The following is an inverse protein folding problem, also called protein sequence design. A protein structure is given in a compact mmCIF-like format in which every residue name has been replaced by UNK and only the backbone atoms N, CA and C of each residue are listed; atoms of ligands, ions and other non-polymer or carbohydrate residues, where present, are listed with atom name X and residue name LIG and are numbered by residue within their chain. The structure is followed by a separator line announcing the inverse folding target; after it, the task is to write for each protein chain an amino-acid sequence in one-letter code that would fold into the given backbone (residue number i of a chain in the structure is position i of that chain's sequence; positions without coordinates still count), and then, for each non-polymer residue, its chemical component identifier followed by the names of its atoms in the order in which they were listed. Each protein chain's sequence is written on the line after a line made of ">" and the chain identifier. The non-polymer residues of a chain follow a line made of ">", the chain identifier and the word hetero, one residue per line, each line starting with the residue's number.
data_IF_540194784547
#
_entry.id   IF_540194784547
#
_cell.length_a   1.000
_cell.length_b   1.000
_cell.length_c   1.000
_cell.angle_alpha   90.00
_cell.angle_beta   90.00
_cell.angle_gamma   90.00
#
_symmetry.space_group_name_H-M   'P 1'
#
loop_
_entity.id
_entity.type
_entity.pdbx_description
1 polymer ?
#
# COMPACT_ATOMS: atom_id res chain seq x y z
N UNK A 1 -19.62 -27.53 2.46
CA UNK A 1 -18.10 -28.38 1.66
C UNK A 1 -18.69 -28.12 -0.19
N UNK A 2 -18.05 -27.39 -0.71
CA UNK A 2 -17.80 -26.89 -2.14
C UNK A 2 -17.02 -25.58 -2.37
N UNK A 3 -16.83 -25.17 -3.79
CA UNK A 3 -16.35 -23.97 -4.40
C UNK A 3 -17.50 -23.69 -4.23
N UNK A 4 -18.13 -22.44 -3.35
CA UNK A 4 -19.48 -21.60 -4.14
C UNK A 4 -19.01 -20.52 -5.11
N UNK A 5 -19.87 -20.24 -6.20
CA UNK A 5 -19.26 -19.16 -6.70
C UNK A 5 -20.56 -18.20 -6.90
N UNK A 6 -20.23 -17.09 -6.66
CA UNK A 6 -22.02 -15.92 -6.87
C UNK A 6 -20.87 -15.04 -8.51
N UNK A 7 -22.52 -14.87 -9.49
CA UNK A 7 -22.54 -14.81 -10.78
C UNK A 7 -22.93 -13.22 -10.88
N UNK A 8 -22.23 -12.21 -11.48
CA UNK A 8 -22.85 -10.93 -11.94
C UNK A 8 -22.64 -10.51 -13.50
N UNK A 9 -23.38 -9.76 -13.53
CA UNK A 9 -23.78 -9.54 -15.35
C UNK A 9 -23.49 -8.44 -15.59
N UNK A 10 -22.25 -7.83 -15.05
CA UNK A 10 -21.42 -6.77 -15.53
C UNK A 10 -20.11 -7.07 -15.92
N UNK A 11 -19.31 -6.57 -15.98
CA UNK A 11 -17.48 -5.98 -16.01
C UNK A 11 -17.23 -5.75 -14.44
N UNK A 12 -16.13 -6.41 -14.07
CA UNK A 12 -15.78 -5.38 -12.41
C UNK A 12 -15.87 -4.13 -12.12
N UNK A 13 -15.54 -3.69 -13.25
CA UNK A 13 -15.55 -1.59 -13.33
C UNK A 13 -16.59 -1.17 -12.68
N UNK A 14 -17.59 -1.95 -12.57
CA UNK A 14 -19.24 -1.64 -12.56
C UNK A 14 -19.35 -1.67 -11.00
N UNK A 15 -18.52 -2.48 -10.67
CA UNK A 15 -19.36 -3.09 -9.14
C UNK A 15 -17.85 -2.60 -7.81
N UNK A 16 -18.35 -2.29 -6.72
CA UNK A 16 -17.79 -1.76 -5.37
C UNK A 16 -18.33 -3.14 -4.49
N UNK A 17 -16.92 -3.90 -3.84
CA UNK A 17 -16.55 -4.86 -3.29
C UNK A 17 -16.45 -4.44 -1.71
N UNK A 18 -16.75 -4.73 -0.77
CA UNK A 18 -16.61 -4.16 0.78
C UNK A 18 -16.44 -5.73 1.46
N UNK A 19 -15.35 -5.87 2.10
CA UNK A 19 -14.66 -6.75 2.98
C UNK A 19 -15.02 -6.27 4.28
N UNK A 20 -15.78 -6.71 5.66
CA UNK A 20 -15.74 -6.33 6.76
C UNK A 20 -16.06 -7.99 7.60
N UNK A 21 -15.04 -8.33 8.36
CA UNK A 21 -15.29 -9.46 9.28
C UNK A 21 -15.52 -9.88 8.21
N UNK A 22 -16.37 -11.45 8.18
CA UNK A 22 -16.72 -12.30 7.83
C UNK A 22 -17.71 -12.21 6.56
N UNK A 23 -17.83 -11.13 6.44
CA UNK A 23 -18.94 -10.65 5.20
C UNK A 23 -18.36 -10.06 3.99
N UNK A 24 -18.61 -10.15 2.85
CA UNK A 24 -18.69 -9.70 1.89
C UNK A 24 -19.51 -9.29 1.28
N UNK A 25 -19.58 -7.48 0.93
CA UNK A 25 -20.90 -7.09 -0.26
C UNK A 25 -20.70 -6.45 -1.28
N UNK A 26 -21.28 -6.89 -2.43
CA UNK A 26 -21.08 -6.88 -3.74
C UNK A 26 -21.99 -5.56 -4.22
N UNK A 27 -22.00 -4.40 -4.52
CA UNK A 27 -22.76 -3.51 -5.03
C UNK A 27 -22.40 -3.18 -6.50
N UNK A 28 -23.84 -3.11 -7.07
CA UNK A 28 -23.68 -2.97 -8.68
C UNK A 28 -23.74 -1.46 -9.07
N UNK A 29 -23.54 -1.05 -9.49
CA UNK A 29 -22.93 0.75 -9.28
C UNK A 29 -23.95 1.43 -10.55
N UNK A 30 -24.48 0.31 -10.99
CA UNK A 30 -25.13 0.43 -12.76
C UNK A 30 -26.53 0.68 -12.43
N UNK A 31 -26.93 1.20 -11.63
CA UNK A 31 -28.13 1.70 -11.03
C UNK A 31 -29.42 0.51 -11.10
N UNK A 32 -29.20 -1.05 -10.16
CA UNK A 32 -29.76 -1.83 -9.84
C UNK A 32 -30.45 -3.08 -10.54
N UNK A 33 -29.20 -3.46 -11.52
CA UNK A 33 -28.89 -4.81 -12.36
C UNK A 33 -28.84 -5.98 -11.15
N UNK A 34 -27.57 -6.30 -11.36
CA UNK A 34 -27.74 -6.94 -9.51
C UNK A 34 -28.12 -6.46 -8.46
N UNK A 35 -27.72 -4.95 -8.14
CA UNK A 35 -28.36 -4.50 -6.90
C UNK A 35 -26.85 -4.82 -5.63
N UNK A 36 -27.71 -5.13 -4.48
CA UNK A 36 -26.42 -5.20 -3.56
C UNK A 36 -26.72 -6.38 -2.67
N UNK A 37 -25.47 -7.37 -2.88
CA UNK A 37 -25.71 -8.58 -2.59
C UNK A 37 -24.85 -8.40 -0.91
N UNK A 38 -25.39 -9.10 -0.28
CA UNK A 38 -24.28 -9.48 1.22
C UNK A 38 -24.20 -11.25 0.96
N UNK A 39 -22.98 -11.81 1.04
CA UNK A 39 -22.05 -12.86 0.76
C UNK A 39 -21.87 -13.67 2.12
N UNK A 40 -21.91 -14.62 2.28
CA UNK A 40 -20.91 -15.46 3.19
C UNK A 40 -20.64 -16.77 2.77
N UNK A 41 -19.22 -17.41 3.47
CA UNK A 41 -19.35 -18.82 2.78
C UNK A 41 -19.22 -18.67 1.16
N UNK A 42 -19.13 -18.08 0.78
CA UNK A 42 -18.42 -17.38 -0.58
C UNK A 42 -17.47 -17.57 -1.52
N UNK A 43 -16.45 -18.07 -2.41
CA UNK A 43 -15.15 -17.97 -2.38
C UNK A 43 -14.87 -17.65 -3.69
N UNK A 44 -15.28 -17.36 -4.55
CA UNK A 44 -15.30 -16.40 -6.00
C UNK A 44 -16.54 -16.08 -6.12
N UNK A 45 -16.06 -14.65 -6.96
CA UNK A 45 -16.81 -13.93 -7.33
C UNK A 45 -16.75 -14.06 -8.71
N UNK A 46 -17.41 -14.15 -9.44
CA UNK A 46 -17.60 -14.48 -11.23
C UNK A 46 -18.30 -13.09 -11.98
N UNK A 47 -17.57 -12.69 -12.83
CA UNK A 47 -17.68 -11.60 -13.68
C UNK A 47 -17.87 -11.74 -14.80
N UNK A 48 -18.42 -10.78 -15.85
CA UNK A 48 -18.18 -10.69 -16.91
C UNK A 48 -16.55 -11.20 -17.62
N UNK A 49 -15.53 -10.02 -17.14
CA UNK A 49 -14.63 -9.69 -17.79
C UNK A 49 -13.17 -10.61 -16.60
N UNK A 50 -13.39 -11.11 -15.48
CA UNK A 50 -13.00 -11.73 -15.09
C UNK A 50 -13.19 -12.94 -13.54
N UNK A 51 -12.86 -13.15 -12.62
CA UNK A 51 -13.03 -13.84 -11.58
C UNK A 51 -11.88 -13.70 -10.33
N UNK A 52 -12.70 -13.07 -9.29
CA UNK A 52 -12.04 -12.66 -8.27
C UNK A 52 -12.02 -13.58 -6.87
N UNK A 53 -10.93 -14.33 -6.70
CA UNK A 53 -11.26 -15.55 -5.67
C UNK A 53 -10.99 -14.47 -4.27
N UNK A 54 -11.71 -14.87 -3.52
CA UNK A 54 -11.70 -14.08 -2.17
C UNK A 54 -10.87 -14.68 -1.01
N UNK A 55 -10.78 -16.06 -1.12
CA UNK A 55 -10.19 -16.40 -0.53
C UNK A 55 -8.17 -15.85 -0.62
N UNK A 56 -8.25 -15.49 -1.40
CA UNK A 56 -6.85 -14.74 -1.41
C UNK A 56 -7.25 -13.41 -0.67
N UNK A 57 -7.90 -12.73 -0.51
CA UNK A 57 -7.55 -11.72 0.33
C UNK A 57 -8.55 -11.33 1.42
N UNK A 58 -9.57 -12.81 2.08
CA UNK A 58 -10.59 -12.86 2.95
C UNK A 58 -9.63 -12.35 4.49
N UNK A 59 -8.44 -12.75 4.74
CA UNK A 59 -7.71 -12.54 6.21
C UNK A 59 -7.23 -11.34 6.25
N UNK A 60 -7.02 -10.27 5.25
CA UNK A 60 -6.80 -9.28 5.43
C UNK A 60 -7.91 -8.07 6.45
N UNK A 61 -9.15 -9.05 6.86
CA UNK A 61 -9.75 -8.37 8.05
C UNK A 61 -9.73 -8.57 9.21
N UNK A 62 -8.55 -9.08 9.54
CA UNK A 62 -8.07 -10.13 10.71
C UNK A 62 -6.81 -9.53 11.38
N UNK A 63 -6.26 -8.35 10.12
CA UNK A 63 -5.06 -7.77 10.28
C UNK A 63 -5.10 -6.57 11.19
N UNK A 64 -4.18 -6.61 12.22
CA UNK A 64 -4.44 -4.97 12.90
C UNK A 64 -4.30 -3.37 11.86
N UNK A 65 -4.64 -2.44 12.39
CA UNK A 65 -4.52 -1.17 11.56
C UNK A 65 -3.18 -0.92 11.87
N UNK A 66 -1.67 -1.09 12.33
CA UNK A 66 -0.70 -0.91 12.59
C UNK A 66 0.06 -1.24 11.57
N UNK A 67 -0.42 -2.90 11.30
CA UNK A 67 0.26 -3.99 10.63
C UNK A 67 -0.14 -3.73 8.82
N UNK A 68 -1.58 -3.29 8.83
CA UNK A 68 -2.13 -2.63 7.59
C UNK A 68 -1.18 -1.69 6.93
N UNK A 69 -0.79 -0.11 7.92
CA UNK A 69 0.26 0.39 7.88
C UNK A 69 1.28 0.32 7.83
N UNK A 70 1.94 -0.54 8.34
CA UNK A 70 3.58 -1.37 7.79
C UNK A 70 3.53 -1.71 6.69
N UNK A 71 2.16 -2.52 5.56
CA UNK A 71 2.45 -3.36 4.60
C UNK A 71 2.35 -1.63 3.12
N UNK A 72 1.76 -0.48 4.00
CA UNK A 72 1.63 0.28 3.03
C UNK A 72 3.19 1.01 2.57
N UNK A 73 3.67 1.17 3.89
CA UNK A 73 5.33 1.41 4.31
C UNK A 73 6.03 0.83 3.15
N UNK A 74 5.94 -0.86 3.08
CA UNK A 74 6.48 -1.78 2.14
C UNK A 74 6.26 -1.27 0.47
N UNK A 75 5.26 -0.85 -0.18
CA UNK A 75 4.60 -0.26 -1.41
C UNK A 75 5.39 1.15 -1.77
N UNK A 76 5.37 1.88 -0.41
CA UNK A 76 6.06 3.19 -0.81
C UNK A 76 7.30 2.91 -0.67
N UNK A 77 8.05 2.34 0.27
CA UNK A 77 9.43 2.04 0.02
C UNK A 77 9.75 1.55 -1.09
N UNK A 78 9.61 0.22 -1.59
CA UNK A 78 9.76 -0.89 -2.83
C UNK A 78 8.90 -0.04 -4.59
N UNK A 79 7.92 0.65 -4.58
CA UNK A 79 7.21 0.67 -5.45
C UNK A 79 7.20 2.21 -5.90
N UNK A 80 7.53 2.97 -4.86
CA UNK A 80 7.08 4.30 -5.07
C UNK A 80 5.78 4.85 -5.64
N UNK A 81 5.10 4.55 -5.44
CA UNK A 81 3.31 4.38 -4.81
C UNK A 81 2.36 3.98 -3.92
N UNK A 82 1.11 4.61 -3.74
CA UNK A 82 0.43 3.30 -3.48
C UNK A 82 -0.03 2.30 -3.15
N UNK A 83 -0.41 1.46 -2.66
CA UNK A 83 -0.92 0.35 -2.86
C UNK A 83 -2.22 0.24 -3.70
N UNK A 84 -2.22 -0.65 -4.60
CA UNK A 84 -3.58 -0.87 -5.24
C UNK A 84 -4.51 -1.96 -4.16
N UNK A 85 -5.36 -2.09 -3.95
CA UNK A 85 -6.03 -2.39 -2.97
C UNK A 85 -6.45 -3.63 -2.81
N UNK A 86 -6.63 -4.69 -4.18
CA UNK A 86 -6.13 -5.92 -4.22
C UNK A 86 -5.06 -6.48 -3.74
N UNK A 87 -3.56 -5.81 -4.09
CA UNK A 87 -2.53 -6.28 -3.96
C UNK A 87 -2.10 -6.01 -2.11
N UNK A 88 -2.95 -5.18 -1.93
CA UNK A 88 -2.46 -4.73 -0.27
C UNK A 88 -3.34 -5.54 -0.07
N UNK A 89 -4.72 -5.83 -0.30
CA UNK A 89 -5.37 -6.83 0.59
C UNK A 89 -4.84 -8.40 0.68
N UNK A 90 -4.56 -8.48 -0.74
CA UNK A 90 -3.34 -9.91 -0.30
C UNK A 90 -2.68 -10.21 0.45
N UNK A 91 -1.46 -9.22 0.34
CA UNK A 91 -0.09 -9.22 1.38
C UNK A 91 -1.03 -8.88 2.77
N UNK A 92 -1.87 -8.46 3.06
CA UNK A 92 -2.28 -8.37 4.05
C UNK A 92 -2.92 -9.88 4.93
N UNK A 93 -3.59 -10.29 4.13
CA UNK A 93 -4.11 -11.65 3.99
C UNK A 93 -2.59 -12.92 4.23
N UNK A 94 -2.28 -12.83 3.61
CA UNK A 94 -0.80 -13.22 3.38
C UNK A 94 -0.04 -12.78 5.14
N UNK A 95 0.11 -11.96 5.96
CA UNK A 95 0.35 -11.51 6.42
C UNK A 95 -0.39 -12.33 8.09
N UNK A 96 -1.59 -11.85 7.71
CA UNK A 96 -2.61 -12.73 8.43
C UNK A 96 -2.63 -14.19 9.17
N UNK A 97 -2.14 -15.10 8.01
CA UNK A 97 -1.68 -16.06 7.35
C UNK A 97 -0.44 -16.63 7.86
N UNK A 98 0.50 -15.86 8.66
CA UNK A 98 1.87 -15.73 9.40
C UNK A 98 3.15 -15.72 8.43
N UNK A 99 2.57 -15.11 7.43
CA UNK A 99 3.89 -14.70 6.28
C UNK A 99 4.60 -13.63 7.09
N UNK A 100 6.08 -13.73 7.36
CA UNK A 100 6.64 -12.43 7.80
C UNK A 100 7.15 -10.92 7.22
N UNK A 101 7.04 -9.87 7.71
CA UNK A 101 7.66 -8.78 6.94
C UNK A 101 8.75 -9.29 6.09
N UNK A 102 9.73 -9.60 6.66
CA UNK A 102 10.89 -10.36 5.87
C UNK A 102 10.79 -11.12 4.63
N UNK A 103 9.91 -11.90 4.25
CA UNK A 103 9.20 -12.66 3.55
C UNK A 103 8.42 -12.49 2.63
N UNK A 104 7.59 -11.12 3.37
CA UNK A 104 6.84 -10.45 2.10
C UNK A 104 7.81 -10.16 1.67
N UNK A 105 8.85 -8.51 1.78
CA UNK A 105 9.51 -7.82 0.89
C UNK A 105 10.14 -8.37 -0.04
N UNK A 106 11.40 -9.89 0.79
CA UNK A 106 12.10 -10.91 -0.05
C UNK A 106 10.47 -10.81 -1.58
N UNK A 107 9.78 -11.27 -1.55
CA UNK A 107 8.60 -11.55 -2.40
C UNK A 107 8.58 -10.03 -3.49
N UNK A 108 8.66 -8.88 -2.81
CA UNK A 108 8.32 -8.22 -3.43
C UNK A 108 9.36 -7.55 -4.41
N UNK A 109 10.79 -8.26 -3.88
CA UNK A 109 11.64 -7.36 -4.74
C UNK A 109 12.08 -9.10 -5.91
N UNK A 110 11.29 -10.01 -5.61
CA UNK A 110 11.37 -10.67 -6.97
C UNK A 110 10.20 -10.32 -7.98
N UNK A 111 9.15 -9.41 -7.78
CA UNK A 111 8.11 -8.88 -8.86
C UNK A 111 9.03 -7.35 -9.76
N UNK A 112 8.41 -7.85 -10.80
CA UNK A 112 9.12 -7.40 -11.95
C UNK A 112 8.91 -5.60 -12.32
N UNK A 113 7.99 -4.96 -11.82
CA UNK A 113 7.71 -3.33 -11.14
C UNK A 113 8.75 -3.22 -9.90
N UNK A 114 9.02 -3.89 -9.20
CA UNK A 114 10.15 -3.34 -8.15
C UNK A 114 11.66 -3.18 -8.98
N UNK A 115 11.65 -4.43 -9.61
CA UNK A 115 13.01 -4.80 -10.33
C UNK A 115 13.56 -3.35 -10.91
N UNK A 116 12.12 -2.82 -11.87
CA UNK A 116 11.96 -1.86 -12.78
C UNK A 116 12.23 -0.68 -12.02
N UNK A 117 11.66 -0.08 -11.14
CA UNK A 117 11.32 0.58 -10.11
C UNK A 117 12.48 0.95 -9.48
N UNK A 118 13.63 0.32 -9.03
CA UNK A 118 15.36 0.14 -8.38
C UNK A 118 15.96 0.72 -9.64
N UNK A 119 15.51 -0.24 -11.05
CA UNK A 119 16.85 0.10 -11.75
C UNK A 119 17.95 -1.45 -11.44
N UNK A 120 18.94 -1.04 -11.96
CA UNK A 120 19.85 -2.37 -11.75
C UNK A 120 20.48 -2.47 -10.35
N UNK A 121 19.46 -3.32 -9.17
CA UNK A 121 19.62 -4.23 -7.88
C UNK A 121 20.83 -4.24 -7.68
N UNK A 122 22.12 -4.44 -8.63
CA UNK A 122 23.55 -4.53 -8.45
C UNK A 122 24.43 -2.94 -8.24
N UNK A 123 23.52 -1.94 -8.50
CA UNK A 123 24.19 -0.74 -8.35
C UNK A 123 23.40 -0.44 -6.82
N UNK A 124 24.83 -1.00 -5.48
CA UNK A 124 23.88 -1.19 -4.64
C UNK A 124 23.46 0.85 -3.82
N UNK A 125 24.55 1.76 -4.35
CA UNK A 125 24.32 2.95 -3.92
C UNK A 125 23.39 3.50 -4.53
N UNK A 126 22.84 3.39 -6.13
CA UNK A 126 21.52 3.65 -6.53
C UNK A 126 20.71 2.86 -5.67
N UNK A 127 20.47 1.86 -5.34
CA UNK A 127 19.42 1.23 -4.58
C UNK A 127 19.29 2.01 -3.00
N UNK A 128 20.45 2.37 -2.19
CA UNK A 128 20.34 3.23 -0.88
C UNK A 128 19.76 4.45 -1.72
N UNK A 129 20.16 5.01 -2.66
CA UNK A 129 19.40 6.51 -3.14
C UNK A 129 18.08 6.32 -3.17
N UNK A 130 17.44 5.39 -3.82
CA UNK A 130 16.36 6.04 -4.49
C UNK A 130 15.47 5.37 -3.15
N UNK A 131 16.17 4.17 -2.01
CA UNK A 131 15.07 4.02 -0.95
C UNK A 131 15.33 5.00 0.19
N UNK A 132 16.35 6.09 0.26
CA UNK A 132 16.07 7.57 1.10
C UNK A 132 14.98 8.09 0.34
N UNK A 133 15.08 8.09 -1.05
CA UNK A 133 14.25 9.25 -1.45
C UNK A 133 12.75 8.89 -1.64
N UNK A 134 12.12 7.95 -1.43
CA UNK A 134 11.26 7.41 -1.48
C UNK A 134 10.46 6.77 0.18
N UNK A 135 11.41 6.93 0.98
CA UNK A 135 11.02 6.76 2.29
C UNK A 135 11.05 7.83 3.25
N UNK A 136 12.01 8.61 2.76
CA UNK A 136 12.69 9.89 3.52
C UNK A 136 12.57 11.01 3.12
N UNK A 137 11.79 11.19 1.78
CA UNK A 137 11.86 12.46 0.63
C UNK A 137 12.58 13.00 0.52
N UNK A 138 14.19 12.65 0.80
CA UNK A 138 15.55 13.57 0.89
C UNK A 138 16.27 12.43 -0.30
N UNK A 139 17.47 12.98 -0.88
CA UNK A 139 18.69 12.46 -0.69
C UNK A 139 19.27 11.85 0.60
N UNK A 140 20.24 11.21 0.32
CA UNK A 140 20.88 10.25 1.18
C UNK A 140 22.04 11.14 1.67
N UNK A 141 22.75 11.29 2.23
CA UNK A 141 23.92 11.86 2.83
C UNK A 141 25.22 10.65 3.03
N UNK A 142 26.52 11.59 2.94
CA UNK A 142 27.66 10.60 2.94
C UNK A 142 27.45 9.24 3.87
N UNK A 143 27.02 10.01 5.17
CA UNK A 143 26.76 9.13 6.28
C UNK A 143 26.27 7.65 6.20
N UNK A 144 25.09 7.78 5.08
CA UNK A 144 23.68 7.28 5.33
C UNK A 144 24.43 6.09 4.00
N UNK A 145 25.41 6.76 2.80
CA UNK A 145 26.14 5.65 1.75
C UNK A 145 26.96 5.05 2.74
N UNK A 146 27.70 5.26 3.15
CA UNK A 146 29.55 4.85 3.82
C UNK A 146 28.86 3.64 4.71
N UNK A 147 27.50 3.87 5.48
CA UNK A 147 26.68 2.99 6.19
C UNK A 147 26.62 1.56 5.43
N UNK A 148 25.39 2.17 4.54
CA UNK A 148 24.95 0.85 3.84
C UNK A 148 25.22 0.21 2.88
N UNK A 149 26.41 0.84 2.11
CA UNK A 149 27.16 0.61 0.98
C UNK A 149 27.73 -0.65 0.68
N UNK A 150 28.91 -0.38 1.85
CA UNK A 150 29.09 -1.40 1.79
C UNK A 150 28.69 -3.17 3.00
N UNK A 151 27.85 -3.06 3.98
CA UNK A 151 27.07 -3.69 4.04
C UNK A 151 26.31 -4.54 3.36
N UNK A 152 25.52 -4.31 2.31
CA UNK A 152 25.38 -4.16 1.37
C UNK A 152 26.39 -5.14 0.61
N UNK A 153 27.55 -4.44 0.04
CA UNK A 153 28.27 -5.13 -0.62
C UNK A 153 28.95 -6.26 -0.09
N UNK A 154 29.25 -6.79 0.89
CA UNK A 154 29.97 -7.84 2.07
C UNK A 154 28.59 -8.35 1.81
N UNK A 155 27.44 -8.92 1.43
CA UNK A 155 26.23 -9.45 2.04
C UNK A 155 26.34 -9.79 3.48
N UNK A 156 26.73 -8.37 3.79
CA UNK A 156 26.33 -8.36 5.83
C UNK A 156 24.60 -8.39 5.53
N UNK A 157 24.32 -7.94 5.07
CA UNK A 157 22.88 -7.13 4.97
C UNK A 157 22.21 -7.46 3.64
N UNK A 158 20.76 -8.07 3.61
CA UNK A 158 20.11 -8.38 2.30
C UNK A 158 18.99 -7.19 1.73
N UNK A 159 19.38 -7.06 0.91
CA UNK A 159 18.66 -6.21 0.56
C UNK A 159 16.61 -5.77 1.36
N UNK A 160 16.52 -6.57 1.31
CA UNK A 160 14.95 -6.52 2.28
C UNK A 160 15.05 -6.34 3.69
N UNK A 161 16.52 -6.68 4.00
CA UNK A 161 16.46 -6.49 5.79
C UNK A 161 16.92 -4.97 5.81
N UNK A 162 17.51 -4.14 4.57
CA UNK A 162 18.10 -3.01 4.18
C UNK A 162 16.26 -2.13 4.09
N UNK A 163 15.82 -2.85 3.43
CA UNK A 163 14.42 -1.47 3.58
C UNK A 163 13.49 -1.52 4.67
N UNK A 164 13.73 -2.78 5.27
CA UNK A 164 13.03 -2.55 6.55
C UNK A 164 13.59 -1.88 8.14
N UNK A 165 14.90 -2.22 7.68
CA UNK A 165 15.91 -1.21 8.57
C UNK A 165 15.76 0.36 8.64
N UNK A 166 15.73 0.42 7.47
CA UNK A 166 15.83 2.12 7.19
C UNK A 166 14.29 2.47 7.38
N UNK A 167 12.93 1.44 7.01
CA UNK A 167 11.60 2.41 7.77
C UNK A 167 11.70 1.71 9.02
N UNK A 168 12.24 0.78 10.03
CA UNK A 168 12.29 0.71 11.40
C UNK A 168 12.94 1.92 12.01
N UNK A 169 14.01 2.18 11.51
CA UNK A 169 15.14 3.20 11.27
C UNK A 169 14.07 4.82 11.88
N UNK A 170 13.45 5.06 10.62
CA UNK A 170 12.52 6.00 10.46
C UNK A 170 11.92 6.43 12.27
N UNK A 171 11.20 5.03 12.39
CA UNK A 171 10.32 5.33 13.38
C UNK A 171 11.06 5.01 14.69
N UNK A 172 11.91 4.88 14.82
CA UNK A 172 12.81 4.75 16.37
C UNK A 172 12.88 5.99 17.07
N UNK A 173 13.00 5.28 18.43
CA UNK A 173 13.54 6.78 19.47
C UNK A 173 14.59 7.76 18.91
N UNK A 174 14.51 8.63 19.43
CA UNK A 174 15.26 9.57 19.31
C UNK A 174 16.55 9.72 20.64
N UNK A 175 18.42 9.14 20.21
CA UNK A 175 18.33 9.33 21.26
C UNK A 175 18.79 10.58 21.97
N UNK A 176 18.73 10.71 23.38
CA UNK A 176 18.59 11.99 24.61
C UNK A 176 19.73 12.89 23.96
N UNK A 177 21.30 12.54 23.74
CA UNK A 177 22.20 13.11 24.01
C UNK A 177 22.09 13.54 22.02
N UNK A 178 21.87 13.14 21.26
CA UNK A 178 21.64 14.14 19.97
C UNK A 178 21.32 15.84 19.52
N UNK A 179 22.18 15.87 18.45
CA UNK A 179 21.75 17.33 18.24
C UNK A 179 20.47 17.70 17.71
N UNK A 180 20.26 19.10 17.97
CA UNK A 180 18.82 19.72 17.29
C UNK A 180 18.88 19.03 15.91
N UNK A 181 20.01 19.56 14.95
CA UNK A 181 19.39 19.24 13.91
C UNK A 181 19.10 18.03 13.45
N UNK A 182 20.06 16.75 14.16
CA UNK A 182 19.24 15.60 13.51
C UNK A 182 18.19 15.17 14.15
N UNK A 183 17.59 15.85 15.35
CA UNK A 183 16.34 15.66 15.93
C UNK A 183 15.11 16.35 14.84
N UNK A 184 15.62 17.63 14.19
CA UNK A 184 14.73 18.46 13.40
C UNK A 184 14.30 17.21 12.27
N UNK A 185 15.58 16.97 11.71
CA UNK A 185 15.33 16.07 10.26
C UNK A 185 14.68 14.30 10.34
N UNK A 186 15.05 13.85 11.42
CA UNK A 186 14.59 12.83 11.90
C UNK A 186 12.94 12.80 12.25
N UNK A 187 11.90 14.22 12.88
CA UNK A 187 11.15 14.56 13.04
C UNK A 187 10.73 14.59 11.43
N UNK A 188 11.37 15.15 10.78
CA UNK A 188 10.38 15.62 9.01
C UNK A 188 10.99 13.81 8.65
N UNK A 189 11.73 13.19 8.65
CA UNK A 189 11.68 11.78 7.86
C UNK A 189 10.77 11.22 8.24
N UNK A 190 10.36 11.32 9.23
CA UNK A 190 9.49 10.23 10.15
C UNK A 190 8.25 10.95 9.61
N UNK A 191 7.72 12.67 9.52
CA UNK A 191 6.50 12.67 9.37
C UNK A 191 6.12 12.69 7.76
N UNK A 192 7.50 13.01 6.99
CA UNK A 192 7.14 12.41 5.47
C UNK A 192 6.56 11.14 5.04
N UNK A 193 7.22 9.92 5.76
CA UNK A 193 6.77 8.53 5.62
C UNK A 193 5.25 8.59 6.14
N UNK A 194 5.12 9.34 6.94
CA UNK A 194 3.87 8.88 8.12
C UNK A 194 2.38 9.82 7.24
N UNK A 195 2.87 10.38 6.50
CA UNK A 195 2.38 10.99 5.57
C UNK A 195 2.07 10.21 4.27
N UNK A 196 2.67 10.23 3.91
CA UNK A 196 2.73 9.11 2.64
C UNK A 196 1.71 7.82 3.32
N UNK A 197 2.27 6.93 3.87
CA UNK A 197 1.38 5.98 4.84
C UNK A 197 -0.24 6.12 4.57
N UNK A 198 -0.48 7.72 5.27
CA UNK A 198 -1.75 7.77 5.23
C UNK A 198 -2.54 7.79 3.79
N UNK A 199 -1.30 8.73 2.79
CA UNK A 199 -2.30 8.97 1.62
C UNK A 199 -2.46 7.38 1.26
N UNK A 200 -1.65 6.55 1.07
CA UNK A 200 -1.74 5.04 0.87
C UNK A 200 -3.03 4.54 1.32
N UNK A 201 -2.91 4.68 2.68
CA UNK A 201 -4.45 3.82 3.55
C UNK A 201 -5.88 4.36 2.92
N UNK A 202 -5.63 5.58 2.78
CA UNK A 202 -7.11 6.28 1.96
C UNK A 202 -7.03 6.11 0.85
N UNK A 203 -6.17 5.76 -0.07
CA UNK A 203 -6.15 5.21 -1.89
C UNK A 203 -6.99 3.85 -1.08
N UNK A 204 -6.22 3.25 -1.30
CA UNK A 204 -6.15 1.53 -1.08
C UNK A 204 -7.45 1.06 -0.45
N UNK A 205 -7.70 1.12 1.39
CA UNK A 205 -8.34 0.87 2.03
C UNK A 205 -9.61 1.59 2.17
N UNK A 206 -9.45 2.96 2.38
CA UNK A 206 -10.50 3.66 2.38
C UNK A 206 -11.30 3.72 1.16
N UNK A 207 -10.90 3.99 -0.01
CA UNK A 207 -11.68 4.48 -1.17
C UNK A 207 -11.76 3.12 -2.32
N UNK A 208 -11.04 2.18 -1.73
CA UNK A 208 -10.79 0.50 -2.96
C UNK A 208 -10.11 0.71 -3.64
N UNK A 209 -9.35 1.83 -4.20
CA UNK A 209 -8.55 1.93 -5.50
C UNK A 209 -7.86 0.74 -6.18
N UNK A 210 -7.58 0.93 -7.20
CA UNK A 210 -6.68 -0.31 -7.72
C UNK A 210 -5.88 0.56 -9.27
N UNK A 211 -6.05 1.20 -9.49
CA UNK A 211 -5.56 2.17 -10.43
C UNK A 211 -3.72 2.35 -10.71
N UNK A 212 -2.82 1.38 -11.04
CA UNK A 212 -1.70 2.13 -10.95
C UNK A 212 -1.37 3.81 -10.97
N UNK A 213 -2.05 3.86 -12.40
CA UNK A 213 -1.32 5.34 -12.43
C UNK A 213 -1.96 6.47 -11.99
N UNK A 214 -2.78 5.91 -11.40
CA UNK A 214 -3.21 7.02 -10.56
C UNK A 214 -2.59 6.93 -8.79
N UNK A 215 -2.10 5.72 -8.65
CA UNK A 215 -1.50 5.43 -7.52
C UNK A 215 -0.42 6.21 -7.27
N UNK A 216 0.71 5.85 -8.48
CA UNK A 216 1.53 6.91 -8.77
C UNK A 216 1.44 8.29 -8.93
N UNK A 217 0.32 8.66 -9.62
CA UNK A 217 0.39 10.14 -9.15
C UNK A 217 0.07 10.64 -8.19
N UNK A 218 -0.85 10.11 -7.34
CA UNK A 218 -1.05 10.47 -5.95
C UNK A 218 -0.12 10.90 -5.19
N UNK A 219 1.36 9.82 -4.85
CA UNK A 219 2.50 9.83 -4.49
C UNK A 219 3.27 10.75 -4.81
N UNK A 220 3.42 11.02 -6.29
CA UNK A 220 4.46 12.09 -6.59
C UNK A 220 3.46 13.55 -6.39
N UNK A 221 2.19 14.10 -6.53
CA UNK A 221 1.74 15.01 -5.69
C UNK A 221 2.51 15.22 -4.27
N UNK A 222 3.00 14.43 -3.71
CA UNK A 222 3.07 14.96 -2.04
C UNK A 222 5.24 15.14 -2.27
N UNK A 223 5.22 16.37 -1.59
CA UNK A 223 6.56 16.82 -1.57
C UNK A 223 6.97 17.33 -0.41
N UNK A 224 6.44 16.35 1.00
CA UNK A 224 6.70 16.86 2.07
C UNK A 224 5.82 18.21 2.65
N UNK A 225 5.36 18.93 1.95
CA UNK A 225 4.49 20.20 2.60
C UNK A 225 3.13 20.20 2.50
N UNK A 226 2.53 20.45 4.11
CA UNK A 226 0.97 20.61 4.30
C UNK A 226 0.30 20.97 2.80
N UNK A 227 0.44 21.66 2.45
CA UNK A 227 -0.01 22.29 1.02
C UNK A 227 -0.21 20.95 -0.21
N UNK A 228 0.99 20.31 -0.34
CA UNK A 228 0.93 18.87 -1.01
C UNK A 228 -0.22 17.96 -0.38
N UNK A 229 0.00 17.74 1.32
CA UNK A 229 -0.61 16.67 1.19
C UNK A 229 -2.08 16.68 1.12
N UNK A 230 -2.74 18.02 1.35
CA UNK A 230 -3.75 18.57 1.00
C UNK A 230 -4.36 18.16 -0.86
N UNK A 231 -3.31 18.95 -1.49
CA UNK A 231 -3.10 18.24 -3.01
C UNK A 231 -3.45 16.90 -3.67
N UNK A 232 -2.58 16.12 -2.80
CA UNK A 232 -2.49 14.86 -2.82
C UNK A 232 -3.95 13.83 -2.35
N UNK A 233 -3.95 14.48 -1.45
CA UNK A 233 -6.08 14.30 -0.64
C UNK A 233 -6.67 14.19 -1.68
N UNK A 234 -6.96 15.80 -2.11
CA UNK A 234 -8.10 16.56 -3.16
C UNK A 234 -7.92 15.24 -4.16
N UNK A 235 -6.76 14.70 -4.88
CA UNK A 235 -6.43 14.21 -5.73
C UNK A 235 -7.01 13.05 -5.80
N UNK A 236 -6.88 11.88 -5.01
CA UNK A 236 -7.50 11.19 -4.60
C UNK A 236 -9.33 11.08 -4.43
N UNK A 237 -9.95 12.10 -4.01
CA UNK A 237 -10.80 12.09 -3.82
C UNK A 237 -11.41 12.63 -5.48
N UNK A 238 -10.70 13.17 -6.19
CA UNK A 238 -11.13 13.28 -8.05
C UNK A 238 -11.15 11.97 -8.33
N UNK A 239 -10.60 11.54 -8.38
CA UNK A 239 -9.93 9.46 -9.09
C UNK A 239 -11.10 8.86 -8.26
N UNK A 240 -11.57 8.96 -7.10
CA UNK A 240 -12.32 8.02 -6.80
C UNK A 240 -14.11 8.57 -7.08
N UNK A 241 -14.10 9.60 -7.35
CA UNK A 241 -15.44 10.51 -7.86
C UNK A 241 -15.34 9.63 -9.31
N UNK A 242 -14.16 9.50 -9.98
CA UNK A 242 -14.34 8.86 -10.91
C UNK A 242 -14.85 7.69 -11.41
N UNK A 243 -14.12 6.46 -10.29
CA UNK A 243 -13.66 4.81 -10.33
C UNK A 243 -15.03 4.88 -9.78
N UNK A 244 -15.71 5.55 -8.88
CA UNK A 244 -16.91 5.48 -8.11
C UNK A 244 -18.13 5.52 -8.73
N UNK A 245 -18.00 5.44 -10.40
CA UNK A 245 -19.13 5.60 -11.38
C UNK A 245 -19.91 4.09 -11.69
N UNK A 246 -20.59 4.15 -12.28
CA UNK A 246 -21.40 2.77 -13.09
C UNK A 246 -20.42 2.44 -13.98
N UNK A 247 -19.50 2.79 -14.53
CA UNK A 247 -18.83 2.52 -15.68
C UNK A 247 -17.08 2.78 -15.44
N UNK A 248 -16.55 3.07 -13.82
CA UNK A 248 -15.57 3.69 -13.52
C UNK A 248 -14.58 2.15 -13.08
N UNK A 249 -14.19 2.24 -12.35
CA UNK A 249 -13.19 0.98 -11.77
C UNK A 249 -13.65 0.04 -10.89
N UNK A 250 -13.05 -1.36 -10.74
CA UNK A 250 -13.09 -2.09 -9.32
C UNK A 250 -12.89 -1.44 -8.33
N UNK A 251 -13.81 -0.88 -7.41
CA UNK A 251 -13.64 -1.03 -6.37
C UNK A 251 -13.31 -1.95 -5.20
N UNK A 252 -12.38 -2.23 -4.04
CA UNK A 252 -12.32 -3.39 -3.06
C UNK A 252 -11.96 -2.54 -2.18
N UNK A 253 -13.67 -2.00 -0.85
CA UNK A 253 -13.17 -1.20 0.15
C UNK A 253 -12.91 -2.50 1.80
N UNK A 254 -12.02 -1.92 2.21
CA UNK A 254 -12.39 -3.08 3.29
C UNK A 254 -12.53 -1.65 4.80
N UNK A 255 -13.41 -2.33 5.65
CA UNK A 255 -14.36 -1.91 6.35
C UNK A 255 -14.29 -2.04 7.53
N UNK A 256 -13.94 -1.47 8.43
CA UNK A 256 -13.71 -1.44 10.38
C UNK A 256 -12.49 -1.71 10.64
N UNK A 257 -11.40 -2.54 9.58
CA UNK A 257 -9.93 -2.55 10.23
C UNK A 257 -9.51 -1.47 10.38
N UNK A 258 -9.37 -0.39 9.61
CA UNK A 258 -8.98 1.01 9.28
C UNK A 258 -9.25 2.09 9.80
N UNK A 259 -9.33 3.13 10.48
CA UNK A 259 -10.42 4.37 10.78
C UNK A 259 -9.81 5.12 9.10
N UNK A 260 -10.36 6.12 8.79
CA UNK A 260 -10.25 7.14 7.41
C UNK A 260 -9.15 7.82 8.07
N UNK A 261 -7.84 8.29 7.04
CA UNK A 261 -7.15 8.75 8.06
C UNK A 261 -7.34 10.50 8.25
N UNK A 262 -7.93 10.91 7.04
CA UNK A 262 -8.67 12.02 6.64
C UNK A 262 -9.81 12.20 7.45
N UNK A 263 -10.70 11.14 8.08
CA UNK A 263 -11.97 11.87 8.48
C UNK A 263 -11.79 12.94 9.80
N UNK A 264 -12.68 13.97 9.70
CA UNK A 264 -12.92 15.46 10.56
C UNK A 264 -13.42 14.49 11.82
#
# INVERSE_FOLDING_TARGET
>A
DGEDIAKYSGETASYTISLQDDRVTVEDRRGGIDGIDALTDIETLSFLDQEIDLSLISSATELSDESMGQLVEYYIALTNRAPDAFGLLFWASAAADGLSDREIVESFFEQPEVQESFGDLKDLEGVVRNAYERVLGREVDEGGLDFWTPLLEEGKVELSQFVLELIQGVKAAIPADESQAFRDQKEADAAYLADKKELGLYFAVTKGMSDVEDATAVMEAYDGTEASLEAAKDLIDEVYAAASTGDGDLLIELVGVVEDPFAA
#
